data_IF_810181877142
#
_entry.id   IF_810181877142
#
_cell.length_a   1.000
_cell.length_b   1.000
_cell.length_c   1.000
_cell.angle_alpha   90.00
_cell.angle_beta   90.00
_cell.angle_gamma   90.00
#
_symmetry.space_group_name_H-M   'P 1'
#
loop_
_entity.id
_entity.type
_entity.pdbx_description
1 polymer ?
#
# COMPACT_ATOMS: atom_id res chain seq x y z
N UNK A 1 -10.81 -12.46 -7.80
CA UNK A 1 -10.14 -11.49 -6.73
C UNK A 1 -8.44 -12.26 -6.32
N UNK A 2 -8.01 -12.91 -6.55
CA UNK A 2 -7.10 -13.77 -6.43
C UNK A 2 -5.98 -13.12 -7.30
N UNK A 3 -6.54 -12.78 -9.09
CA UNK A 3 -5.76 -12.54 -9.78
C UNK A 3 -5.43 -11.49 -9.82
N UNK A 4 -6.83 -10.55 -8.97
CA UNK A 4 -6.30 -8.83 -8.64
C UNK A 4 -4.82 -8.56 -8.10
N UNK A 5 -5.03 -8.99 -7.14
CA UNK A 5 -4.08 -8.97 -5.68
C UNK A 5 -2.64 -9.71 -6.33
N UNK A 6 -2.48 -10.85 -6.87
CA UNK A 6 -1.33 -11.17 -6.89
C UNK A 6 -0.71 -10.61 -8.44
N UNK A 7 -1.39 -9.45 -9.25
CA UNK A 7 -1.07 -8.68 -10.38
C UNK A 7 -0.14 -8.02 -9.51
N UNK A 8 1.16 -8.20 -10.31
CA UNK A 8 2.24 -7.76 -10.34
C UNK A 8 3.52 -7.77 -8.86
N UNK A 9 3.16 -8.54 -8.13
CA UNK A 9 3.14 -9.63 -7.09
C UNK A 9 3.79 -10.88 -7.47
N UNK A 10 5.38 -11.28 -7.28
CA UNK A 10 5.61 -12.89 -7.45
C UNK A 10 6.60 -13.32 -6.39
N UNK A 11 6.13 -12.37 -5.09
CA UNK A 11 7.36 -13.04 -3.90
C UNK A 11 6.00 -13.88 -3.59
N UNK A 12 6.22 -14.84 -3.00
CA UNK A 12 5.78 -15.46 -1.88
C UNK A 12 5.45 -15.16 -0.88
N UNK A 13 6.09 -14.45 -0.12
CA UNK A 13 6.23 -13.47 0.98
C UNK A 13 5.73 -11.97 1.14
N UNK A 14 5.34 -11.54 0.01
CA UNK A 14 5.21 -9.96 0.26
C UNK A 14 4.46 -9.27 1.28
N UNK A 15 4.96 -8.43 1.85
CA UNK A 15 5.05 -7.34 2.85
C UNK A 15 3.96 -6.67 2.02
N UNK A 16 2.79 -6.20 3.11
CA UNK A 16 1.44 -5.90 2.52
C UNK A 16 1.44 -4.41 3.68
N UNK A 17 0.84 -3.21 3.08
CA UNK A 17 0.89 -2.51 4.08
C UNK A 17 -0.55 -1.77 3.63
N UNK A 18 -1.37 -1.67 4.51
CA UNK A 18 -2.69 -1.17 4.62
C UNK A 18 -2.93 0.01 5.23
N UNK A 19 -3.56 0.91 4.38
CA UNK A 19 -3.42 2.54 4.73
C UNK A 19 -5.11 2.84 4.65
N UNK A 20 -6.00 2.58 5.65
CA UNK A 20 -7.75 2.61 5.23
C UNK A 20 -8.00 3.86 5.76
N UNK A 21 -8.37 4.40 4.69
CA UNK A 21 -8.65 5.99 5.15
C UNK A 21 -10.32 6.53 5.31
N UNK A 22 -9.98 7.59 6.39
CA UNK A 22 -11.52 8.10 7.38
C UNK A 22 -12.27 8.17 6.48
N UNK A 23 -12.17 8.33 5.02
CA UNK A 23 -13.55 8.68 4.13
C UNK A 23 -13.44 8.01 2.78
N UNK A 24 -14.29 7.53 2.42
CA UNK A 24 -14.16 7.33 0.65
C UNK A 24 -13.31 8.45 0.06
N UNK A 25 -12.63 7.94 -1.19
CA UNK A 25 -12.15 8.82 -1.86
C UNK A 25 -13.03 9.00 -2.79
N UNK A 26 -12.66 10.38 -3.33
CA UNK A 26 -14.03 10.68 -4.94
C UNK A 26 -13.17 10.51 -5.92
N UNK A 27 -13.63 10.36 -7.39
CA UNK A 27 -13.14 9.55 -8.36
C UNK A 27 -11.77 10.63 -9.16
N UNK A 28 -11.98 11.71 -8.71
CA UNK A 28 -10.99 12.48 -8.89
C UNK A 28 -9.59 12.61 -8.31
N UNK A 29 -10.23 12.32 -6.63
CA UNK A 29 -9.03 12.29 -5.49
C UNK A 29 -7.96 10.77 -6.24
N UNK A 30 -9.35 9.68 -6.47
CA UNK A 30 -8.37 8.36 -6.75
C UNK A 30 -7.60 8.27 -7.67
N UNK A 31 -7.77 9.03 -8.42
CA UNK A 31 -7.28 9.31 -9.79
C UNK A 31 -5.36 10.06 -9.15
N UNK A 32 -5.70 10.93 -9.29
CA UNK A 32 -4.38 11.88 -8.57
C UNK A 32 -4.00 11.31 -7.31
N UNK A 33 -4.71 10.84 -6.11
CA UNK A 33 -3.66 9.84 -5.30
C UNK A 33 -3.09 8.81 -5.97
N UNK A 34 -3.33 8.06 -7.01
CA UNK A 34 -2.62 6.94 -8.14
C UNK A 34 -1.75 7.57 -8.85
N UNK A 35 -1.65 8.61 -9.09
CA UNK A 35 -0.83 8.94 -10.10
C UNK A 35 0.29 9.10 -9.45
N UNK A 36 0.19 10.46 -7.86
CA UNK A 36 1.21 10.53 -6.82
C UNK A 36 2.06 9.11 -6.82
N UNK A 37 1.31 7.97 -6.49
CA UNK A 37 1.95 6.62 -5.86
C UNK A 37 2.45 6.20 -7.29
N UNK A 38 2.01 6.07 -7.82
CA UNK A 38 2.61 5.33 -9.04
C UNK A 38 4.34 5.76 -9.37
N UNK A 39 4.39 7.45 -9.33
CA UNK A 39 5.33 7.74 -9.45
C UNK A 39 6.43 8.11 -8.27
N UNK A 40 5.82 7.67 -7.04
CA UNK A 40 6.64 7.16 -5.78
C UNK A 40 7.17 6.21 -6.19
N UNK A 41 6.71 4.55 -6.53
CA UNK A 41 6.84 3.64 -6.25
C UNK A 41 8.24 3.20 -7.30
N UNK A 42 7.79 3.78 -8.88
CA UNK A 42 8.32 3.48 -9.92
C UNK A 42 10.18 4.10 -9.42
N UNK A 43 10.63 5.09 -8.63
CA UNK A 43 11.61 5.17 -8.25
C UNK A 43 12.08 5.12 -7.25
N UNK A 44 11.56 4.10 -6.47
CA UNK A 44 11.49 3.73 -4.99
C UNK A 44 12.64 2.96 -4.71
N UNK A 45 13.35 3.03 -3.87
CA UNK A 45 14.77 2.16 -3.70
C UNK A 45 15.13 2.44 -2.19
N UNK A 46 15.84 1.02 -1.77
CA UNK A 46 16.26 0.80 -0.82
C UNK A 46 18.04 0.74 -0.94
N UNK A 47 18.57 1.55 -0.20
CA UNK A 47 20.27 1.56 -0.43
C UNK A 47 20.96 1.55 -1.93
N UNK A 48 20.00 2.49 -2.84
CA UNK A 48 20.58 2.31 -4.06
C UNK A 48 19.76 0.93 -5.12
N UNK A 49 19.36 0.45 -4.42
CA UNK A 49 18.68 -0.88 -5.02
C UNK A 49 17.63 -0.48 -5.23
N UNK A 50 16.68 -0.87 -6.77
CA UNK A 50 15.05 -0.67 -6.91
C UNK A 50 14.38 -1.34 -5.76
N UNK A 51 12.69 -1.21 -5.22
CA UNK A 51 12.47 -2.04 -4.56
C UNK A 51 10.80 -2.22 -5.56
N UNK A 52 10.89 -3.31 -5.70
CA UNK A 52 9.69 -4.05 -5.95
C UNK A 52 8.59 -3.63 -5.96
N UNK A 53 7.37 -2.74 -6.10
CA UNK A 53 6.00 -2.64 -5.25
C UNK A 53 5.18 -1.98 -6.42
N UNK A 54 3.77 -2.78 -5.66
CA UNK A 54 2.80 -2.56 -6.07
C UNK A 54 1.86 -1.91 -5.44
N UNK A 55 0.67 -1.31 -6.04
CA UNK A 55 -0.22 -0.78 -5.28
C UNK A 55 -2.30 -1.01 -5.60
N UNK A 56 -2.86 -0.53 -4.79
CA UNK A 56 -4.52 -0.95 -5.20
C UNK A 56 -5.05 0.30 -3.82
N UNK A 57 -6.01 0.44 -4.60
CA UNK A 57 -6.78 1.39 -3.81
C UNK A 57 -8.25 -0.03 -3.71
N UNK A 58 -8.50 0.04 -3.00
CA UNK A 58 -9.50 -0.78 -2.75
C UNK A 58 -10.89 -0.55 -1.84
N UNK A 59 -12.07 -0.31 -2.73
CA UNK A 59 -13.50 0.10 -2.19
C UNK A 59 -13.26 1.54 -2.08
N UNK A 60 -12.17 2.38 -3.20
CA UNK A 60 -12.31 3.52 -3.18
C UNK A 60 -12.12 4.66 -1.36
N UNK A 61 -11.34 3.63 -0.61
CA UNK A 61 -11.41 3.11 0.31
C UNK A 61 -9.68 3.25 1.57
N UNK A 62 -9.55 1.84 0.46
CA UNK A 62 -8.30 1.13 1.63
C UNK A 62 -6.83 1.49 0.55
N UNK A 63 -5.87 2.13 0.64
CA UNK A 63 -4.88 2.23 -0.32
C UNK A 63 -4.00 0.68 0.46
N UNK A 64 -3.34 0.18 -0.41
CA UNK A 64 -3.08 -1.24 -0.03
C UNK A 64 -1.62 -0.87 -0.95
N UNK A 65 -0.34 -0.81 -0.32
CA UNK A 65 0.82 -1.58 -0.70
C UNK A 65 1.26 -2.74 -0.74
N UNK A 66 1.68 -3.11 -1.51
CA UNK A 66 2.49 -4.75 -2.09
C UNK A 66 3.83 -4.40 -2.29
N UNK A 67 4.64 -4.95 -1.42
CA UNK A 67 5.74 -4.86 -1.30
C UNK A 67 7.33 -6.51 -1.38
N UNK A 68 7.66 -6.43 -2.78
CA UNK A 68 8.00 -7.95 -3.20
C UNK A 68 9.72 -7.87 -2.30
N UNK A 69 9.30 -8.57 -1.49
CA UNK A 69 11.01 -8.05 -0.45
C UNK A 69 11.94 -9.58 -0.72
N UNK A 70 11.91 -10.11 -1.86
CA UNK A 70 12.78 -11.26 -2.02
C UNK A 70 14.17 -10.85 -2.58
N UNK A 71 14.20 -9.52 -3.28
CA UNK A 71 15.52 -9.12 -3.44
C UNK A 71 15.92 -7.73 -2.97
N UNK A 72 15.52 -6.88 -2.27
CA UNK A 72 15.95 -6.04 -1.37
C UNK A 72 14.27 -5.71 -0.72
N UNK A 73 14.74 -5.57 0.67
CA UNK A 73 13.79 -5.40 1.49
C UNK A 73 13.87 -3.49 2.33
N UNK A 74 12.63 -3.08 2.22
CA UNK A 74 12.42 -1.67 2.47
C UNK A 74 12.94 -1.37 3.99
N UNK A 75 13.92 -0.82 3.82
CA UNK A 75 14.73 -0.54 5.47
C UNK A 75 14.02 0.57 6.00
N UNK A 76 14.65 0.92 6.82
CA UNK A 76 14.07 2.30 7.98
C UNK A 76 13.37 3.15 6.84
N UNK A 77 14.73 4.13 5.82
CA UNK A 77 14.90 5.49 5.05
C UNK A 77 13.64 4.72 3.58
N UNK A 78 13.44 3.94 3.26
CA UNK A 78 13.02 3.49 2.52
C UNK A 78 11.62 3.45 3.08
N UNK A 79 11.02 3.05 3.87
CA UNK A 79 9.73 3.11 4.58
C UNK A 79 9.13 4.34 4.96
N UNK A 80 10.31 5.24 5.83
CA UNK A 80 10.29 6.80 5.95
C UNK A 80 10.02 7.51 4.58
N UNK A 81 10.27 7.34 3.26
CA UNK A 81 10.22 8.09 2.02
C UNK A 81 8.67 7.88 2.14
N UNK A 82 8.27 6.50 2.19
CA UNK A 82 6.75 6.26 1.98
C UNK A 82 6.11 7.07 2.36
N UNK A 83 6.00 6.94 4.19
CA UNK A 83 5.41 7.90 5.07
C UNK A 83 4.95 9.19 4.80
N UNK A 84 6.24 9.88 4.28
CA UNK A 84 6.54 11.25 3.86
C UNK A 84 5.58 11.19 2.29
N UNK A 85 5.93 10.49 1.66
CA UNK A 85 4.76 10.44 0.86
C UNK A 85 3.42 10.71 0.46
N UNK A 86 3.18 9.26 1.89
CA UNK A 86 1.81 9.96 2.38
C UNK A 86 1.10 10.54 2.76
N UNK A 87 2.11 10.87 4.11
CA UNK A 87 1.50 12.13 4.24
C UNK A 87 1.42 13.75 3.52
N UNK A 88 2.09 13.79 2.49
CA UNK A 88 1.79 15.06 1.94
C UNK A 88 0.50 14.33 1.30
N UNK A 89 0.42 13.60 0.68
CA UNK A 89 -0.87 13.06 0.41
C UNK A 89 -2.32 13.58 1.29
N UNK A 90 -2.28 13.13 2.40
CA UNK A 90 -2.68 13.76 3.50
C UNK A 90 -3.10 15.34 3.33
N UNK A 91 -2.45 15.82 3.68
CA UNK A 91 -2.44 17.36 3.37
C UNK A 91 -2.97 17.57 2.48
N UNK A 92 -2.54 17.22 1.17
CA UNK A 92 -3.28 17.81 0.10
C UNK A 92 -4.42 17.64 -0.10
N UNK A 93 -4.51 16.35 0.31
CA UNK A 93 -6.48 15.84 -0.13
C UNK A 93 -7.52 16.05 1.07
N UNK A 94 -6.69 16.46 2.34
CA UNK A 94 -7.66 15.99 3.49
C UNK A 94 -7.87 14.95 4.04
N UNK A 95 -6.90 13.96 3.76
CA UNK A 95 -7.20 12.58 3.97
C UNK A 95 -6.65 11.75 5.49
N UNK A 96 -7.08 10.79 6.15
CA UNK A 96 -6.15 10.32 7.08
C UNK A 96 -6.02 8.80 6.78
N UNK A 97 -4.72 8.34 6.64
CA UNK A 97 -4.37 7.26 6.49
C UNK A 97 -3.49 6.21 7.29
N UNK A 98 -2.57 7.44 7.64
CA UNK A 98 -1.14 6.98 8.64
C UNK A 98 -1.66 6.75 9.93
N UNK A 99 -2.75 7.17 10.84
CA UNK A 99 -3.60 6.60 12.22
C UNK A 99 -4.02 5.66 11.65
N UNK A 100 -4.08 4.96 10.81
CA UNK A 100 -5.09 3.46 10.37
C UNK A 100 -4.31 2.25 9.81
N UNK A 101 -3.05 2.97 9.81
CA UNK A 101 -1.92 1.97 8.92
C UNK A 101 -1.71 0.79 9.57
N UNK A 102 -2.14 -0.58 8.90
CA UNK A 102 -1.61 -2.00 9.32
C UNK A 102 -0.47 -2.51 8.22
N UNK A 103 0.23 -3.50 9.11
CA UNK A 103 1.44 -3.93 8.08
C UNK A 103 0.74 -5.62 8.29
N UNK A 104 0.65 -6.25 7.28
CA UNK A 104 1.00 -7.45 6.87
C UNK A 104 1.85 -8.63 6.52
N UNK A 105 2.01 -9.94 6.97
CA UNK A 105 3.15 -10.64 5.66
C UNK A 105 2.32 -11.86 5.64
N UNK A 106 2.60 -12.38 4.19
CA UNK A 106 1.60 -12.97 3.79
C UNK A 106 3.06 -14.16 3.91
N UNK A 107 2.11 -15.70 4.48
CA UNK A 107 3.10 -16.65 4.23
C UNK A 107 2.70 -17.70 3.60
N UNK A 108 1.36 -17.81 2.90
CA UNK A 108 1.13 -18.55 1.44
C UNK A 108 0.91 -17.79 0.72
N UNK A 109 0.76 -18.93 -1.03
CA UNK A 109 0.86 -17.85 -1.93
C UNK A 109 0.18 -17.28 -2.13
N UNK A 110 -1.62 -17.55 -1.46
CA UNK A 110 -2.94 -17.01 -1.78
C UNK A 110 -2.53 -16.10 -0.65
N UNK A 111 -3.45 -15.02 -1.19
CA UNK A 111 -3.43 -13.13 -0.66
C UNK A 111 -5.12 -13.52 -1.20
N UNK A 112 -5.79 -12.86 0.15
CA UNK A 112 -7.12 -12.57 0.45
C UNK A 112 -7.08 -11.35 0.73
N UNK A 113 -7.41 -10.03 0.22
CA UNK A 113 -7.25 -8.89 0.20
C UNK A 113 -8.73 -9.01 1.26
N UNK A 114 -10.12 -9.08 0.82
CA UNK A 114 -11.11 -9.10 1.55
C UNK A 114 -10.99 -9.78 2.68
N UNK A 115 -10.45 -11.03 3.03
CA UNK A 115 -10.12 -11.76 4.71
C UNK A 115 -9.63 -10.59 5.01
N UNK A 116 -8.19 -10.28 4.74
CA UNK A 116 -7.31 -9.01 5.63
C UNK A 116 -7.91 -7.92 6.00
N UNK A 117 -8.55 -7.28 5.21
CA UNK A 117 -9.70 -6.00 5.24
C UNK A 117 -10.62 -6.86 6.61
N UNK A 118 -11.58 -7.71 5.82
CA UNK A 118 -12.51 -7.96 7.54
C UNK A 118 -12.26 -8.24 8.37
N UNK A 119 -10.42 -9.02 8.48
CA UNK A 119 -10.18 -9.72 10.08
C UNK A 119 -9.65 -8.31 10.53
N UNK A 120 -9.31 -7.20 9.79
CA UNK A 120 -8.98 -6.08 10.64
C UNK A 120 -9.75 -4.89 10.95
N UNK A 121 -10.92 -4.76 9.97
CA UNK A 121 -11.30 -3.84 9.80
C UNK A 121 -11.99 -3.37 11.38
N UNK A 122 -12.64 -4.30 12.04
CA UNK A 122 -13.64 -4.06 13.31
C UNK A 122 -12.38 -3.26 14.23
N UNK A 123 -11.28 -3.17 13.89
CA UNK A 123 -9.97 -2.56 14.63
C UNK A 123 -10.36 -0.98 14.26
N UNK A 124 -10.39 -1.05 12.19
CA UNK A 124 -10.03 0.21 12.02
C UNK A 124 -11.57 1.54 11.70
N UNK A 125 -12.72 0.90 12.49
CA UNK A 125 -13.74 2.11 11.96
C UNK A 125 -14.24 1.87 13.38
#
# INVERSE_FOLDING_TARGET
MKAEISEGIESKNPRIMIYPSSRVLKSEEIQAVSERINNFLSDWTTHGEPLSASFKIERNQFLIIFIDEENAKAGGCSVDSLTSMIRDIETEFGLDFLNRMKVSYIENEEVNIFKLLKDKSTRYF
#
